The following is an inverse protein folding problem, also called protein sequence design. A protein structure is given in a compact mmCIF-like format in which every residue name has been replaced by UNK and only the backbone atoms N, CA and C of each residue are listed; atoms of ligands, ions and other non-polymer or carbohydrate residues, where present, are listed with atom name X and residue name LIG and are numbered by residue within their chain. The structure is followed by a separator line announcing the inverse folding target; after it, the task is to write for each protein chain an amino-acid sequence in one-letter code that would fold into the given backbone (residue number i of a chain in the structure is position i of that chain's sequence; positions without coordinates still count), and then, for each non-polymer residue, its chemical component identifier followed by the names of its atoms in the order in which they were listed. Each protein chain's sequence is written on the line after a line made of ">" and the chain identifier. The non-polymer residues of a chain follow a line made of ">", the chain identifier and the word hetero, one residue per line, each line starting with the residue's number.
data_IF_672710264204
#
_entry.id   IF_672710264204
#
_cell.length_a   1.000
_cell.length_b   1.000
_cell.length_c   1.000
_cell.angle_alpha   90.00
_cell.angle_beta   90.00
_cell.angle_gamma   90.00
#
_symmetry.space_group_name_H-M   'P 1'
#
loop_
_entity.id
_entity.type
_entity.pdbx_description
1 polymer ?
#
# COMPACT_ATOMS: atom_id res chain seq x y z
N UNK A 1 9.06 4.83 34.04
CA UNK A 1 8.24 4.42 32.49
C UNK A 1 9.73 3.47 32.35
N UNK A 2 9.44 2.99 31.61
CA UNK A 2 10.06 1.57 30.84
C UNK A 2 11.59 2.00 30.59
N UNK A 3 12.85 1.76 30.80
CA UNK A 3 13.84 2.05 29.82
C UNK A 3 14.51 1.22 28.68
N UNK A 4 14.90 1.61 27.84
CA UNK A 4 15.64 1.31 26.64
C UNK A 4 17.11 1.65 26.68
N UNK A 5 18.09 0.65 26.80
CA UNK A 5 19.41 1.38 26.83
C UNK A 5 20.28 1.01 25.18
N UNK A 6 20.62 2.02 24.14
CA UNK A 6 21.85 1.68 23.12
C UNK A 6 22.64 1.08 23.04
N UNK A 7 23.18 0.28 22.83
CA UNK A 7 24.94 -0.05 22.85
C UNK A 7 25.69 1.38 22.07
N UNK A 8 27.07 1.57 22.98
CA UNK A 8 28.04 2.36 22.55
C UNK A 8 28.47 2.29 20.92
N UNK A 9 27.71 3.52 20.21
CA UNK A 9 27.80 3.88 18.82
C UNK A 9 26.82 3.93 18.17
N UNK A 10 25.35 3.62 19.10
CA UNK A 10 24.30 2.89 18.04
C UNK A 10 23.31 3.95 18.31
N UNK A 11 23.50 5.41 19.10
CA UNK A 11 22.54 6.16 18.93
C UNK A 11 22.37 7.24 18.13
N UNK A 12 23.25 7.01 16.84
CA UNK A 12 23.66 8.10 16.08
C UNK A 12 22.13 8.39 15.01
N UNK A 13 21.68 7.51 14.34
CA UNK A 13 20.69 7.17 13.63
C UNK A 13 19.08 7.88 14.06
N UNK A 14 19.18 7.43 15.15
CA UNK A 14 17.96 7.85 16.05
C UNK A 14 18.30 9.67 16.73
N UNK A 15 19.18 9.93 16.79
CA UNK A 15 19.43 11.23 16.79
C UNK A 15 19.57 12.17 15.86
N UNK A 16 19.69 11.36 14.56
CA UNK A 16 18.62 11.91 13.47
C UNK A 16 17.55 11.78 12.45
N UNK A 17 16.76 11.41 13.93
CA UNK A 17 15.51 11.13 13.69
C UNK A 17 15.07 10.04 13.16
N UNK A 18 15.93 9.21 12.68
CA UNK A 18 15.42 7.53 11.77
C UNK A 18 14.46 7.18 12.84
N UNK A 19 13.29 6.44 12.53
CA UNK A 19 12.09 6.42 13.84
C UNK A 19 12.94 5.04 13.66
N UNK A 20 13.30 4.12 13.21
CA UNK A 20 13.85 2.67 14.01
C UNK A 20 14.98 2.47 14.60
N UNK A 21 15.04 1.63 15.68
CA UNK A 21 15.78 1.06 16.39
C UNK A 21 16.10 -0.21 16.06
N UNK A 22 17.21 -0.82 15.39
CA UNK A 22 17.42 -2.88 14.74
C UNK A 22 17.54 -3.33 16.47
N UNK A 23 17.04 -4.12 16.66
CA UNK A 23 17.47 -5.15 18.11
C UNK A 23 18.95 -5.83 17.92
N UNK A 24 19.78 -5.59 17.24
CA UNK A 24 21.53 -5.31 17.19
C UNK A 24 21.92 -4.32 17.90
N UNK A 25 20.68 -3.20 17.98
CA UNK A 25 21.57 -2.11 18.56
C UNK A 25 21.62 -1.54 20.27
N UNK A 26 19.88 -2.67 20.81
CA UNK A 26 19.58 -2.86 22.38
C UNK A 26 20.66 -3.56 22.85
N UNK A 27 20.93 -2.67 23.89
CA UNK A 27 21.95 -3.24 25.36
C UNK A 27 21.32 -3.65 26.10
N UNK A 28 20.38 -3.03 26.28
CA UNK A 28 19.83 -3.45 27.40
C UNK A 28 17.69 -2.68 27.32
N UNK A 29 16.69 -3.90 27.34
CA UNK A 29 15.96 -3.40 27.15
C UNK A 29 15.13 -3.71 28.74
N UNK A 30 15.24 -3.93 29.81
CA UNK A 30 14.54 -3.71 31.26
C UNK A 30 13.29 -5.19 30.88
N UNK A 31 12.22 -4.70 31.44
CA UNK A 31 11.36 -5.50 31.56
C UNK A 31 10.06 -5.33 30.78
N UNK A 32 10.74 -4.22 29.39
CA UNK A 32 9.71 -3.66 28.33
C UNK A 32 9.01 -4.84 27.75
N UNK A 33 7.08 -5.30 27.90
CA UNK A 33 6.72 -5.86 27.29
C UNK A 33 6.46 -5.84 25.54
N UNK A 34 6.81 -6.43 24.73
CA UNK A 34 6.30 -6.09 23.11
C UNK A 34 4.79 -5.34 23.34
N UNK A 35 5.25 -4.48 22.60
CA UNK A 35 4.26 -3.53 22.10
C UNK A 35 4.05 -2.46 23.66
N UNK A 36 4.33 -2.23 24.43
CA UNK A 36 4.98 -0.96 25.07
C UNK A 36 5.84 0.30 24.98
N UNK A 37 5.18 0.88 25.24
CA UNK A 37 5.99 2.56 24.72
C UNK A 37 7.05 2.68 26.20
N UNK A 38 8.13 2.66 25.62
CA UNK A 38 8.88 2.95 26.20
C UNK A 38 10.34 4.40 25.95
N UNK A 39 10.88 4.83 27.49
CA UNK A 39 12.04 5.50 26.74
C UNK A 39 13.30 5.07 26.06
N UNK A 40 13.80 5.66 25.38
CA UNK A 40 14.98 5.15 24.57
C UNK A 40 16.18 6.01 24.95
N UNK A 41 17.03 5.57 25.68
CA UNK A 41 18.55 6.15 26.05
C UNK A 41 19.92 5.53 25.29
N UNK A 42 20.70 6.51 25.38
CA UNK A 42 22.14 6.17 24.81
C UNK A 42 22.74 5.15 25.80
N UNK A 43 23.74 4.81 25.48
CA UNK A 43 24.91 4.04 26.59
C UNK A 43 25.61 5.25 27.53
N UNK A 44 25.07 6.30 27.43
CA UNK A 44 26.00 7.24 28.72
C UNK A 44 24.40 7.82 28.96
N UNK A 45 22.93 7.13 29.12
CA UNK A 45 21.66 7.89 29.78
C UNK A 45 21.35 9.27 28.78
N UNK A 46 21.71 9.85 28.19
CA UNK A 46 21.28 10.50 26.96
C UNK A 46 19.38 10.20 26.64
N UNK A 47 18.87 10.72 26.74
CA UNK A 47 17.30 10.68 26.42
C UNK A 47 17.46 10.77 24.36
N UNK A 48 17.27 9.78 24.16
CA UNK A 48 16.92 9.17 22.22
C UNK A 48 15.13 10.00 21.81
N UNK A 49 14.34 9.51 22.41
CA UNK A 49 12.84 9.64 22.14
C UNK A 49 11.98 8.48 23.09
N UNK A 50 11.05 8.52 22.66
CA UNK A 50 9.51 7.25 22.97
C UNK A 50 9.30 6.76 21.81
N UNK A 51 9.67 5.28 22.18
CA UNK A 51 8.72 4.14 20.92
C UNK A 51 8.41 2.82 21.69
N UNK A 52 7.12 2.56 20.70
CA UNK A 52 6.99 1.17 21.35
C UNK A 52 8.37 -0.28 21.09
N UNK A 53 8.38 -0.69 21.85
CA UNK A 53 9.38 -2.08 21.48
C UNK A 53 8.38 -3.67 21.30
N UNK A 54 9.45 -4.03 20.79
CA UNK A 54 9.14 -5.35 19.90
C UNK A 54 10.49 -6.35 20.02
N UNK A 55 10.94 -7.93 20.85
CA UNK A 55 11.31 -8.19 20.93
C UNK A 55 11.63 -9.22 19.91
N UNK A 56 10.62 -9.57 18.91
CA UNK A 56 10.33 -10.59 18.19
C UNK A 56 10.87 -9.85 17.07
N UNK A 57 10.59 -8.31 16.69
CA UNK A 57 10.96 -7.90 15.24
C UNK A 57 12.70 -7.50 15.26
N UNK A 58 12.93 -7.73 13.96
CA UNK A 58 14.61 -7.12 13.95
C UNK A 58 14.41 -5.71 13.68
N UNK A 59 13.11 -4.70 13.75
CA UNK A 59 13.28 -3.27 13.87
C UNK A 59 12.44 -3.61 15.73
N UNK A 60 13.68 -3.48 16.04
CA UNK A 60 13.05 -4.27 18.22
C UNK A 60 12.15 -2.03 18.55
N UNK A 61 12.66 -1.53 18.21
CA UNK A 61 11.79 0.38 18.49
C UNK A 61 11.57 0.65 17.48
N UNK A 62 10.26 1.38 17.35
CA UNK A 62 10.21 2.25 16.57
C UNK A 62 9.49 3.50 17.81
N UNK A 63 10.34 4.67 17.26
CA UNK A 63 10.14 5.52 17.89
C UNK A 63 8.64 6.55 17.26
N UNK A 64 8.25 7.09 18.26
CA UNK A 64 6.92 7.71 18.25
C UNK A 64 7.37 9.59 18.34
N UNK A 65 8.00 9.28 19.37
CA UNK A 65 8.16 11.09 20.31
C UNK A 65 9.71 11.36 20.27
N UNK A 66 10.16 12.02 20.06
CA UNK A 66 11.59 12.43 20.31
C UNK A 66 11.85 13.77 21.09
N UNK A 67 10.42 14.49 21.59
CA UNK A 67 10.42 15.15 22.96
C UNK A 67 10.28 14.09 24.09
N UNK A 68 11.13 14.57 24.76
CA UNK A 68 10.72 14.14 26.52
C UNK A 68 9.64 14.62 27.34
N UNK A 69 9.10 16.14 27.01
CA UNK A 69 8.24 16.34 28.06
C UNK A 69 7.04 15.86 27.13
N UNK A 70 6.48 15.37 26.04
CA UNK A 70 6.00 15.15 25.10
C UNK A 70 5.15 13.79 25.44
N UNK A 71 3.63 13.99 26.25
CA UNK A 71 3.10 12.54 26.45
C UNK A 71 2.07 12.10 25.31
N UNK A 72 2.28 10.51 24.73
CA UNK A 72 2.48 10.16 23.99
C UNK A 72 0.68 9.64 24.75
N UNK A 73 -0.59 10.75 24.69
CA UNK A 73 -2.10 10.49 24.91
C UNK A 73 -2.58 10.23 24.18
N UNK A 74 -4.12 9.86 24.16
CA UNK A 74 -5.03 9.79 22.86
C UNK A 74 -4.82 11.03 22.36
N UNK A 75 -5.02 12.15 22.82
CA UNK A 75 -5.14 13.65 22.04
C UNK A 75 -3.42 13.49 21.10
N UNK A 76 -2.42 13.19 21.61
CA UNK A 76 -1.27 13.12 20.57
C UNK A 76 -1.27 11.72 19.43
N UNK A 77 -2.21 10.68 19.66
CA UNK A 77 -2.44 10.19 18.82
C UNK A 77 -3.69 10.99 18.07
N UNK A 78 -4.59 11.69 18.00
CA UNK A 78 -5.72 12.30 17.83
C UNK A 78 -5.16 13.36 16.76
N UNK A 79 -4.11 14.09 17.44
CA UNK A 79 -3.38 14.67 16.25
C UNK A 79 -2.67 14.41 15.31
N UNK A 80 -1.61 13.07 15.41
CA UNK A 80 -1.18 11.97 14.47
C UNK A 80 -1.86 11.85 13.56
N UNK A 81 -2.81 11.58 13.79
CA UNK A 81 -4.08 10.88 12.24
C UNK A 81 -4.82 12.22 11.72
N UNK A 82 -4.72 13.50 12.52
CA UNK A 82 -5.42 14.00 11.77
C UNK A 82 -4.53 15.35 11.40
N UNK A 83 -3.19 15.52 11.74
CA UNK A 83 -2.14 15.69 10.86
C UNK A 83 -2.02 14.85 9.25
N UNK A 84 -1.63 13.89 9.63
CA UNK A 84 -1.80 12.59 8.54
C UNK A 84 -2.82 12.92 7.24
N UNK A 85 -4.18 12.93 8.05
CA UNK A 85 -5.49 13.51 7.07
C UNK A 85 -5.54 14.43 5.92
N UNK A 86 -4.41 15.44 7.11
CA UNK A 86 -4.94 17.24 6.29
C UNK A 86 -3.04 17.11 5.42
N UNK A 87 -2.63 16.34 5.34
CA UNK A 87 -1.67 16.30 4.24
C UNK A 87 -2.65 16.12 2.90
N UNK A 88 -3.64 15.37 2.62
CA UNK A 88 -4.21 14.66 1.56
C UNK A 88 -5.33 15.94 1.04
N UNK A 89 -5.60 16.27 2.07
CA UNK A 89 -6.89 17.19 1.71
C UNK A 89 -6.75 18.26 0.29
N UNK A 90 -5.34 18.63 0.10
CA UNK A 90 -5.61 19.67 -1.52
C UNK A 90 -6.06 18.35 -2.43
N UNK A 91 -5.96 17.03 -2.11
CA UNK A 91 -6.51 15.63 -3.53
C UNK A 91 -7.61 15.91 -3.74
N UNK A 92 -8.44 16.65 -3.82
CA UNK A 92 -10.08 16.54 -4.29
C UNK A 92 -10.89 15.96 -5.01
N UNK A 93 -9.80 15.44 -6.30
CA UNK A 93 -10.39 15.27 -7.49
C UNK A 93 -10.91 13.41 -7.21
N UNK A 94 -11.03 12.69 -6.06
CA UNK A 94 -11.54 11.77 -5.62
C UNK A 94 -12.28 11.58 -4.38
N UNK A 95 -12.94 10.19 -4.07
CA UNK A 95 -13.22 9.89 -2.81
C UNK A 95 -12.19 8.66 -1.87
N UNK A 96 -11.57 8.56 -2.35
CA UNK A 96 -10.49 7.63 -1.91
C UNK A 96 -9.06 7.65 -2.33
N UNK A 97 -8.45 7.34 -0.56
CA UNK A 97 -7.10 7.78 -0.76
C UNK A 97 -6.36 7.56 0.06
N UNK A 98 -4.94 7.21 0.41
CA UNK A 98 -4.11 6.30 1.29
C UNK A 98 -3.89 7.83 2.86
N UNK A 99 -5.25 7.61 3.60
CA UNK A 99 -5.01 8.26 4.73
C UNK A 99 -3.69 8.51 5.68
N UNK A 100 -3.70 7.14 6.17
CA UNK A 100 -2.32 7.25 7.16
C UNK A 100 -1.35 6.13 6.31
N UNK A 101 -0.01 6.25 6.03
CA UNK A 101 0.89 5.67 5.56
C UNK A 101 1.92 5.40 6.57
N UNK A 102 1.86 4.58 7.37
CA UNK A 102 2.97 4.44 8.88
C UNK A 102 3.34 5.16 9.22
N UNK A 103 5.22 5.18 9.02
CA UNK A 103 5.73 5.99 9.39
C UNK A 103 6.10 7.00 8.75
N UNK A 104 5.74 7.50 7.66
CA UNK A 104 5.70 8.38 7.00
C UNK A 104 4.89 10.15 7.41
N UNK A 105 4.14 8.92 7.71
CA UNK A 105 3.16 10.18 8.74
C UNK A 105 3.48 10.07 9.91
N UNK A 106 4.44 9.40 11.00
CA UNK A 106 4.90 9.15 12.27
C UNK A 106 3.62 8.05 12.88
N UNK A 107 3.04 7.26 12.69
CA UNK A 107 2.46 6.61 12.81
C UNK A 107 3.19 5.05 12.34
N UNK A 108 4.19 4.96 12.70
CA UNK A 108 5.16 3.09 12.25
C UNK A 108 4.05 2.25 12.58
N UNK A 109 3.88 1.21 11.45
CA UNK A 109 3.08 0.09 11.87
C UNK A 109 1.52 0.51 11.89
N UNK A 110 0.62 1.93 11.06
CA UNK A 110 -0.23 2.05 10.97
C UNK A 110 -0.76 2.47 9.44
N UNK A 111 -1.38 1.26 8.70
CA UNK A 111 -1.67 2.01 7.31
C UNK A 111 -3.79 2.07 7.58
N UNK A 112 -3.98 3.09 6.84
CA UNK A 112 -5.51 3.54 6.49
C UNK A 112 -5.29 3.92 5.31
N UNK A 113 -6.98 3.32 4.28
CA UNK A 113 -6.75 3.26 2.94
C UNK A 113 -8.47 3.36 3.18
N UNK A 114 -8.87 4.91 2.92
CA UNK A 114 -10.30 5.03 3.02
C UNK A 114 -10.56 4.80 1.16
N UNK A 115 -11.89 3.93 1.08
CA UNK A 115 -12.32 4.03 -0.14
C UNK A 115 -14.40 4.32 0.01
N UNK A 116 -14.16 5.56 -0.81
CA UNK A 116 -15.53 6.00 -0.50
C UNK A 116 -15.90 6.26 1.25
N UNK A 117 -16.84 5.83 1.32
CA UNK A 117 -17.28 5.96 3.06
C UNK A 117 -17.21 5.11 3.90
N UNK A 118 -15.87 4.07 3.10
CA UNK A 118 -14.90 3.09 3.79
C UNK A 118 -13.71 3.51 4.30
N UNK A 119 -13.60 2.58 5.11
CA UNK A 119 -12.06 2.15 5.73
C UNK A 119 -10.86 0.99 5.77
N UNK A 120 -10.02 0.51 5.12
CA UNK A 120 -9.70 -0.42 5.23
C UNK A 120 -8.05 -0.29 5.98
N UNK A 121 -7.72 -0.89 7.09
CA UNK A 121 -7.25 -0.76 7.90
C UNK A 121 -6.17 -1.84 7.90
N UNK A 122 -4.64 -1.55 8.38
CA UNK A 122 -3.53 -2.44 8.44
C UNK A 122 -2.98 -2.55 9.58
N UNK A 123 -2.96 -3.15 10.76
CA UNK A 123 -1.66 -2.90 11.54
C UNK A 123 -1.01 -3.75 11.44
N UNK A 124 0.59 -3.42 11.47
CA UNK A 124 1.35 -4.08 10.81
C UNK A 124 2.47 -3.92 11.96
N UNK A 125 2.15 -3.73 13.02
CA UNK A 125 3.23 -3.79 14.24
C UNK A 125 2.38 -3.67 15.97
N UNK A 126 3.50 -4.67 16.85
CA UNK A 126 2.96 -5.01 18.17
C UNK A 126 2.06 -3.74 18.91
N UNK A 127 3.05 -2.31 18.99
CA UNK A 127 2.41 -1.63 19.68
C UNK A 127 1.67 -0.62 18.73
N UNK A 128 0.85 -0.78 17.78
CA UNK A 128 0.21 -0.35 16.87
C UNK A 128 -1.43 -1.17 17.27
N UNK A 129 -1.03 -2.64 17.20
CA UNK A 129 -2.02 -3.76 17.76
C UNK A 129 -2.84 -3.43 19.13
N UNK A 130 -2.01 -2.96 20.17
CA UNK A 130 -1.88 -2.50 21.59
C UNK A 130 -3.04 -1.40 21.71
N UNK A 131 -2.55 -0.49 20.63
CA UNK A 131 -3.71 0.80 20.59
C UNK A 131 -4.99 0.78 19.32
N UNK A 132 -4.94 -0.62 19.35
CA UNK A 132 -6.30 -1.02 17.88
C UNK A 132 -7.53 -0.12 18.61
N UNK A 133 -8.02 -0.64 19.59
CA UNK A 133 -9.12 0.34 20.08
C UNK A 133 -9.07 1.77 20.17
N UNK A 134 -8.45 2.74 20.77
CA UNK A 134 -8.42 3.48 20.59
C UNK A 134 -7.91 4.61 18.91
N UNK A 135 -7.51 3.55 18.54
CA UNK A 135 -7.18 3.93 16.65
C UNK A 135 -8.42 4.13 16.34
N UNK A 136 -9.43 2.81 16.43
CA UNK A 136 -10.70 2.28 15.97
C UNK A 136 -11.65 3.78 16.70
N UNK A 137 -11.82 4.29 17.40
CA UNK A 137 -12.48 5.01 17.67
C UNK A 137 -12.15 6.52 17.29
N UNK A 138 -11.01 6.88 17.25
CA UNK A 138 -10.24 8.41 16.87
C UNK A 138 -10.58 8.26 14.92
N UNK A 139 -10.71 7.08 14.00
CA UNK A 139 -10.89 6.72 13.21
C UNK A 139 -12.60 7.09 12.86
N UNK A 140 -13.27 6.65 13.59
CA UNK A 140 -15.07 6.87 13.76
C UNK A 140 -15.47 8.40 13.94
N UNK A 141 -14.54 8.75 15.01
CA UNK A 141 -14.87 10.21 15.24
C UNK A 141 -14.33 11.29 14.21
N UNK A 142 -13.53 10.99 13.14
CA UNK A 142 -12.94 11.63 12.32
C UNK A 142 -13.77 11.74 11.12
N UNK A 143 -13.57 10.05 10.53
CA UNK A 143 -14.28 10.06 8.96
C UNK A 143 -16.09 9.67 9.15
N UNK A 144 -16.49 9.50 10.35
CA UNK A 144 -17.85 9.00 10.38
C UNK A 144 -18.27 7.54 9.26
N UNK A 145 -17.32 6.69 9.14
CA UNK A 145 -17.27 5.76 8.09
C UNK A 145 -19.01 4.33 8.72
N UNK A 146 -19.21 4.43 6.96
CA UNK A 146 -19.98 3.54 7.38
C UNK A 146 -19.24 1.56 7.25
N UNK A 147 -18.26 1.94 7.72
CA UNK A 147 -17.57 0.23 7.75
C UNK A 147 -15.96 0.37 7.95
N UNK A 148 -15.37 -0.09 8.92
CA UNK A 148 -13.69 -0.22 8.84
C UNK A 148 -13.63 -1.97 8.51
N UNK A 149 -12.59 -2.37 7.85
CA UNK A 149 -11.84 -3.94 7.76
C UNK A 149 -10.79 -3.39 7.85
N UNK A 150 -10.82 -4.31 8.97
CA UNK A 150 -8.87 -4.75 9.37
C UNK A 150 -8.11 -5.79 8.62
N UNK A 151 -6.96 -5.49 7.79
CA UNK A 151 -6.41 -6.74 6.75
C UNK A 151 -5.15 -6.97 7.66
N UNK A 152 -5.19 -8.22 7.29
CA UNK A 152 -3.62 -8.74 8.03
C UNK A 152 -2.87 -9.44 6.97
N UNK A 153 -1.91 -8.91 7.20
CA UNK A 153 -0.65 -9.40 6.47
C UNK A 153 -0.12 -10.42 6.89
N UNK A 154 -0.06 -11.62 6.63
CA UNK A 154 0.27 -12.69 7.23
C UNK A 154 2.07 -13.12 7.59
N UNK A 155 2.76 -12.31 6.24
CA UNK A 155 3.92 -12.12 6.85
C UNK A 155 4.40 -11.20 7.71
N UNK A 156 3.94 -10.17 7.76
CA UNK A 156 4.42 -9.39 8.57
C UNK A 156 3.58 -9.65 10.07
N UNK A 157 2.51 -10.37 10.67
CA UNK A 157 1.65 -10.80 11.53
C UNK A 157 3.21 -11.80 12.22
N UNK A 158 3.55 -12.90 11.54
CA UNK A 158 4.51 -13.22 12.46
C UNK A 158 5.78 -13.14 12.30
N UNK A 159 5.78 -12.01 11.48
CA UNK A 159 7.50 -11.55 12.07
C UNK A 159 7.41 -10.41 13.28
N UNK A 160 5.67 -10.13 13.37
CA UNK A 160 5.55 -9.14 14.50
C UNK A 160 4.64 -10.11 15.58
N UNK A 161 5.16 -11.40 15.61
CA UNK A 161 3.69 -11.61 16.76
C UNK A 161 2.47 -11.24 16.61
N UNK A 162 1.97 -10.53 15.65
CA UNK A 162 0.34 -10.22 15.88
C UNK A 162 -0.61 -11.19 15.96
N UNK A 163 -1.41 -11.08 16.55
CA UNK A 163 -2.72 -11.89 16.85
C UNK A 163 -4.08 -11.64 16.34
N UNK A 164 -4.22 -10.63 15.56
CA UNK A 164 -5.25 -9.96 14.26
C UNK A 164 -5.74 -10.98 13.48
N UNK A 165 -6.85 -11.06 12.91
CA UNK A 165 -7.53 -11.50 11.99
C UNK A 165 -8.16 -10.71 10.79
N UNK A 166 -8.12 -11.15 9.93
CA UNK A 166 -8.90 -9.92 8.64
C UNK A 166 -10.22 -10.15 8.86
N UNK A 167 -10.65 -8.86 9.03
CA UNK A 167 -12.67 -8.83 9.60
C UNK A 167 -13.04 -7.63 9.41
N UNK A 168 -14.26 -7.04 9.66
CA UNK A 168 -14.66 -5.93 10.15
C UNK A 168 -14.46 -6.16 11.41
N UNK A 169 -14.31 -4.84 11.84
CA UNK A 169 -14.03 -4.26 13.04
C UNK A 169 -15.19 -3.03 13.79
N UNK A 170 -15.81 -2.61 12.54
CA UNK A 170 -17.18 -1.52 12.71
C UNK A 170 -17.52 -1.79 11.73
N UNK A 171 -19.34 -1.59 11.94
CA UNK A 171 -20.22 -1.11 10.73
C UNK A 171 -20.27 -2.63 9.70
N UNK A 172 -21.04 -2.33 8.98
CA UNK A 172 -20.71 -2.99 7.77
C UNK A 172 -20.28 -2.84 6.63
N UNK A 173 -19.07 -3.34 5.71
CA UNK A 173 -18.52 -3.23 4.75
C UNK A 173 -18.29 -4.38 4.14
N UNK A 174 -19.12 -3.93 2.70
CA UNK A 174 -19.96 -4.43 1.29
C UNK A 174 -18.71 -5.33 0.70
N UNK A 175 -19.13 -6.36 -0.13
CA UNK A 175 -18.08 -7.12 -0.76
C UNK A 175 -17.52 -5.73 -1.94
N UNK A 176 -18.22 -5.06 -2.60
CA UNK A 176 -17.92 -4.21 -3.85
C UNK A 176 -18.69 -2.96 -3.26
N UNK A 177 -17.30 -2.12 -3.07
CA UNK A 177 -17.42 -0.67 -2.58
C UNK A 177 -17.26 -0.08 -4.25
N UNK A 178 -17.61 0.94 -4.38
CA UNK A 178 -17.69 1.99 -5.94
C UNK A 178 -16.96 2.97 -5.07
N UNK A 179 -15.93 3.13 -6.05
CA UNK A 179 -15.29 4.99 -5.52
C UNK A 179 -15.14 5.18 -7.28
N UNK A 180 -14.54 7.06 -6.52
CA UNK A 180 -14.20 7.80 -7.42
C UNK A 180 -13.04 8.25 -7.72
N UNK A 181 -12.03 7.92 -8.70
CA UNK A 181 -10.86 8.28 -9.28
C UNK A 181 -10.45 9.71 -10.09
N UNK A 182 -10.76 10.67 -10.38
CA UNK A 182 -10.33 12.05 -11.38
C UNK A 182 -11.28 11.29 -12.41
N UNK A 183 -12.74 11.51 -12.01
CA UNK A 183 -14.16 10.95 -12.88
C UNK A 183 -14.13 9.55 -13.41
N UNK A 184 -13.23 8.52 -12.79
CA UNK A 184 -13.21 7.11 -13.32
C UNK A 184 -14.00 6.58 -12.30
N UNK A 185 -14.58 5.40 -12.45
CA UNK A 185 -15.01 4.82 -11.34
C UNK A 185 -14.74 3.25 -11.14
N UNK A 186 -14.32 2.73 -10.04
CA UNK A 186 -13.63 1.36 -9.77
C UNK A 186 -14.77 0.42 -8.74
N UNK A 187 -14.95 -0.72 -9.24
CA UNK A 187 -15.34 -2.16 -8.42
C UNK A 187 -13.79 -2.26 -7.39
N UNK A 188 -14.30 -2.14 -5.90
CA UNK A 188 -12.98 -2.53 -4.89
C UNK A 188 -13.65 -3.71 -4.29
N UNK A 189 -13.28 -4.55 -4.02
CA UNK A 189 -13.25 -5.52 -2.70
C UNK A 189 -12.02 -5.74 -1.59
N UNK A 190 -12.03 -5.18 -0.71
CA UNK A 190 -11.22 -4.52 0.62
C UNK A 190 -10.93 -6.41 1.19
N UNK A 191 -11.71 -7.34 1.14
CA UNK A 191 -11.83 -8.66 1.70
C UNK A 191 -11.29 -9.40 1.25
N UNK A 192 -10.98 -9.55 -0.46
CA UNK A 192 -10.75 -10.92 -1.14
C UNK A 192 -9.66 -10.16 -1.79
N UNK A 193 -9.51 -9.10 -2.21
CA UNK A 193 -8.13 -8.05 -2.57
C UNK A 193 -6.56 -8.05 -2.07
N UNK A 194 -5.78 -8.72 -2.61
CA UNK A 194 -4.37 -8.20 -2.35
C UNK A 194 -4.14 -6.96 -1.47
N UNK A 195 -3.13 -6.60 -0.62
CA UNK A 195 -3.31 -5.21 -0.04
C UNK A 195 -4.90 -4.79 0.70
N UNK A 196 -5.15 -3.71 0.33
CA UNK A 196 -6.31 -3.58 0.68
C UNK A 196 -7.47 -2.87 -0.04
N UNK A 197 -6.99 -3.27 -0.96
CA UNK A 197 -8.38 -3.10 -1.86
C UNK A 197 -8.04 -3.24 -3.79
N UNK A 198 -7.04 -1.39 -4.11
CA UNK A 198 -7.06 -0.97 -4.75
C UNK A 198 -5.69 -0.23 -5.00
N UNK A 199 -5.00 -0.31 -5.61
CA UNK A 199 -3.42 0.39 -6.28
C UNK A 199 -3.78 1.75 -6.26
N UNK A 200 -3.69 2.15 -4.92
CA UNK A 200 -3.89 4.12 -4.83
C UNK A 200 -2.77 4.34 -5.27
N UNK A 201 -1.29 4.21 -5.00
CA UNK A 201 -0.36 4.35 -4.84
C UNK A 201 0.21 4.99 -6.93
N UNK A 202 -1.04 3.96 -7.36
CA UNK A 202 -0.78 3.97 -8.90
C UNK A 202 -1.60 5.22 -9.86
N UNK A 203 -2.18 5.87 -8.94
CA UNK A 203 -2.93 6.94 -9.55
C UNK A 203 -2.69 7.98 -10.36
N UNK A 204 -1.61 8.69 -9.76
CA UNK A 204 -0.66 10.00 -10.85
C UNK A 204 -0.03 9.36 -12.10
N UNK A 205 0.09 7.85 -12.13
CA UNK A 205 0.84 7.41 -13.35
C UNK A 205 -0.81 7.08 -14.19
N UNK A 206 -1.52 6.57 -13.53
CA UNK A 206 -2.96 6.52 -14.56
C UNK A 206 -3.26 8.27 -15.52
N UNK A 207 -3.56 8.76 -14.23
CA UNK A 207 -3.61 10.03 -14.85
C UNK A 207 -2.52 10.56 -15.88
N UNK A 208 -1.11 10.27 -15.67
CA UNK A 208 -0.15 10.42 -16.66
C UNK A 208 -0.33 9.97 -18.41
N UNK A 209 -1.28 8.91 -17.78
CA UNK A 209 -1.19 8.26 -19.02
C UNK A 209 -2.15 8.72 -20.02
N UNK A 210 -3.07 9.35 -19.73
CA UNK A 210 -4.36 9.78 -20.68
C UNK A 210 -3.54 11.53 -21.74
N UNK A 211 -2.43 11.77 -21.28
CA UNK A 211 -1.68 12.50 -22.19
C UNK A 211 -0.74 11.18 -23.46
N UNK A 212 -0.54 10.02 -23.29
CA UNK A 212 -0.38 9.23 -24.09
C UNK A 212 -1.35 8.18 -25.38
N UNK A 213 -2.32 8.33 -25.24
CA UNK A 213 -3.17 6.78 -25.70
C UNK A 213 -4.40 7.24 -26.64
N UNK A 214 -4.67 8.57 -26.53
CA UNK A 214 -5.62 9.10 -27.79
C UNK A 214 -5.21 8.30 -29.18
N UNK A 215 -6.54 7.98 -29.15
CA UNK A 215 -6.17 7.13 -30.97
C UNK A 215 -5.23 6.09 -30.82
N UNK A 216 -5.06 5.29 -30.10
CA UNK A 216 -3.70 4.59 -30.11
C UNK A 216 -4.07 2.92 -29.84
N UNK A 217 -3.30 2.13 -30.27
CA UNK A 217 -3.93 0.61 -29.42
C UNK A 217 -2.66 0.37 -28.55
N UNK A 218 -3.22 -0.55 -27.37
CA UNK A 218 -2.64 -0.22 -25.84
C UNK A 218 -2.55 -1.59 -25.35
N UNK A 219 -1.76 -2.23 -24.99
CA UNK A 219 -1.69 -3.30 -24.23
C UNK A 219 -0.58 -3.06 -22.95
N UNK A 220 -1.93 -3.95 -21.95
CA UNK A 220 -2.15 -3.59 -20.68
C UNK A 220 -1.34 -4.98 -19.88
N UNK A 221 -0.37 -4.55 -19.34
CA UNK A 221 0.26 -5.88 -19.01
C UNK A 221 0.39 -6.42 -17.48
N UNK A 222 -0.04 -6.93 -16.98
CA UNK A 222 -0.52 -7.20 -15.63
C UNK A 222 -1.75 -6.15 -15.35
N UNK A 223 -2.47 -6.22 -15.98
CA UNK A 223 -3.67 -4.98 -15.54
C UNK A 223 -4.67 -5.31 -14.75
N UNK A 224 -4.47 -6.35 -13.65
CA UNK A 224 -5.30 -6.44 -12.90
C UNK A 224 -6.80 -6.05 -13.00
N UNK A 225 -7.89 -5.36 -12.01
CA UNK A 225 -9.08 -4.71 -12.37
C UNK A 225 -9.28 -3.49 -13.49
N UNK A 226 -8.02 -3.35 -14.53
CA UNK A 226 -8.37 -2.68 -15.26
C UNK A 226 -8.18 -1.49 -15.13
N UNK A 227 -7.55 -0.63 -14.06
CA UNK A 227 -7.14 0.72 -13.59
C UNK A 227 -7.04 1.42 -14.93
N UNK A 228 -5.46 1.02 -15.41
CA UNK A 228 -5.31 1.71 -16.24
C UNK A 228 -5.55 1.90 -17.46
N UNK A 229 -6.07 0.87 -18.10
CA UNK A 229 -7.03 0.66 -19.15
C UNK A 229 -8.17 0.92 -19.45
N UNK A 230 -8.99 1.34 -18.00
CA UNK A 230 -10.20 2.72 -18.28
C UNK A 230 -9.85 4.06 -18.19
N UNK A 231 -8.72 4.44 -17.78
CA UNK A 231 -8.20 5.84 -17.66
C UNK A 231 -7.85 6.26 -19.60
N UNK A 232 -7.29 4.99 -19.81
CA UNK A 232 -6.92 4.92 -21.68
C UNK A 232 -8.11 5.21 -22.38
N UNK A 233 -9.37 4.02 -22.05
CA UNK A 233 -10.39 4.39 -22.63
C UNK A 233 -10.96 5.38 -22.73
N UNK A 234 -11.01 6.39 -21.84
CA UNK A 234 -11.65 7.70 -21.22
C UNK A 234 -10.96 8.40 -21.89
N UNK A 235 -9.56 8.32 -22.03
CA UNK A 235 -8.54 9.14 -22.62
C UNK A 235 -8.23 8.80 -24.68
N UNK A 236 -9.52 8.15 -25.12
CA UNK A 236 -10.02 8.16 -26.52
C UNK A 236 -8.90 6.75 -26.94
N UNK A 237 -8.37 5.92 -25.91
CA UNK A 237 -7.42 4.77 -26.89
C UNK A 237 -8.64 4.08 -27.61
N UNK A 238 -8.17 3.48 -28.87
CA UNK A 238 -8.73 3.07 -29.69
C UNK A 238 -9.16 1.82 -29.78
N UNK A 239 -7.69 0.93 -29.38
CA UNK A 239 -8.15 -0.53 -28.83
C UNK A 239 -7.45 -1.19 -27.57
N UNK A 240 -8.13 -1.41 -26.65
CA UNK A 240 -7.58 -1.96 -25.74
C UNK A 240 -6.98 -3.65 -25.59
N UNK A 241 -6.15 -4.19 -25.74
CA UNK A 241 -5.52 -5.37 -24.58
C UNK A 241 -5.30 -5.25 -23.35
N UNK A 242 -6.19 -6.26 -23.05
CA UNK A 242 -5.49 -6.19 -21.47
C UNK A 242 -5.44 -7.92 -20.87
N UNK A 243 -3.75 -8.17 -20.38
CA UNK A 243 -3.52 -9.42 -19.82
C UNK A 243 -3.58 -9.32 -18.25
N UNK A 244 -4.31 -10.22 -18.24
CA UNK A 244 -3.83 -11.13 -16.85
C UNK A 244 -4.11 -12.46 -16.45
N UNK A 245 -3.22 -12.87 -15.52
CA UNK A 245 -3.09 -14.45 -15.16
C UNK A 245 -4.74 -14.81 -14.27
N UNK A 246 -5.25 -13.75 -13.66
CA UNK A 246 -6.60 -14.18 -13.16
C UNK A 246 -7.20 -13.90 -13.90
N UNK A 247 -8.48 -14.91 -13.92
CA UNK A 247 -9.66 -14.35 -14.75
C UNK A 247 -11.13 -13.61 -13.83
N UNK A 248 -10.78 -13.60 -12.26
CA UNK A 248 -11.60 -13.19 -11.60
C UNK A 248 -11.07 -11.61 -11.54
N UNK A 249 -10.37 -11.09 -12.06
CA UNK A 249 -9.77 -9.67 -11.97
C UNK A 249 -10.21 -9.10 -13.20
N UNK A 250 -9.92 -10.27 -14.63
CA UNK A 250 -10.11 -9.48 -15.62
C UNK A 250 -11.57 -9.61 -15.66
N UNK A 251 -12.88 -10.53 -15.68
CA UNK A 251 -14.21 -10.02 -15.29
C UNK A 251 -14.50 -8.84 -13.89
N UNK A 252 -13.37 -8.48 -13.03
CA UNK A 252 -13.92 -6.95 -12.66
C UNK A 252 -13.31 -5.83 -13.29
N UNK A 253 -12.23 -6.26 -14.21
CA UNK A 253 -12.39 -4.89 -15.02
C UNK A 253 -13.50 -5.24 -16.10
N UNK A 254 -13.81 -5.82 -16.65
CA UNK A 254 -15.23 -5.99 -17.60
C UNK A 254 -16.34 -4.99 -16.86
N UNK A 255 -16.81 -5.54 -15.46
CA UNK A 255 -17.26 -4.59 -14.52
C UNK A 255 -16.89 -2.90 -14.51
N UNK A 256 -16.08 -3.05 -14.41
CA UNK A 256 -15.42 -1.14 -14.35
C UNK A 256 -15.45 -0.46 -15.93
N UNK A 257 -15.43 -1.36 -17.10
CA UNK A 257 -15.64 -0.78 -18.30
C UNK A 257 -17.24 -0.70 -18.52
N UNK A 258 -18.08 -1.07 -18.18
CA UNK A 258 -19.70 -1.43 -18.00
C UNK A 258 -19.76 0.09 -16.87
N UNK A 259 -19.22 0.23 -15.98
CA UNK A 259 -19.56 1.14 -15.03
C UNK A 259 -19.29 2.40 -15.15
N UNK A 260 -17.94 2.78 -16.20
CA UNK A 260 -17.99 3.92 -16.79
C UNK A 260 -18.40 3.74 -18.13
N UNK A 261 -19.09 3.25 -18.58
CA UNK A 261 -20.09 3.48 -19.44
C UNK A 261 -19.67 3.25 -20.82
N UNK A 262 -17.82 2.38 -20.76
CA UNK A 262 -17.24 2.31 -21.78
C UNK A 262 -17.68 1.27 -23.06
N UNK A 263 -17.71 1.57 -24.21
CA UNK A 263 -18.00 0.46 -25.04
C UNK A 263 -17.02 -1.11 -25.26
N UNK A 264 -17.07 -1.90 -25.07
CA UNK A 264 -16.68 -3.22 -25.51
C UNK A 264 -15.93 -3.96 -26.56
N UNK A 265 -16.61 -3.16 -27.42
CA UNK A 265 -16.45 -3.56 -29.06
C UNK A 265 -14.66 -3.95 -29.45
N UNK A 266 -14.09 -2.71 -28.67
CA UNK A 266 -12.48 -2.45 -28.77
C UNK A 266 -11.50 -3.02 -27.70
N UNK A 267 -12.12 -3.92 -26.51
CA UNK A 267 -11.36 -4.67 -25.95
C UNK A 267 -11.02 -6.03 -25.75
N UNK A 268 -10.02 -6.41 -25.94
CA UNK A 268 -9.83 -7.61 -25.65
C UNK A 268 -9.00 -7.80 -24.19
N UNK A 269 -9.67 -8.96 -23.26
CA UNK A 269 -9.47 -9.39 -22.40
C UNK A 269 -9.01 -11.10 -22.05
N UNK A 270 -8.06 -10.87 -22.19
CA UNK A 270 -6.67 -11.82 -22.08
C UNK A 270 -6.33 -13.07 -21.01
N UNK A 271 -6.91 -13.87 -20.67
CA UNK A 271 -6.50 -14.46 -19.20
C UNK A 271 -4.85 -15.62 -19.87
N UNK A 272 -4.19 -14.84 -19.73
CA UNK A 272 -2.60 -15.59 -20.09
C UNK A 272 -1.32 -15.29 -19.06
N UNK A 273 -0.21 -16.24 -18.86
CA UNK A 273 0.79 -15.78 -18.31
C UNK A 273 1.04 -14.56 -19.44
N UNK A 274 1.58 -13.63 -18.64
CA UNK A 274 2.05 -12.12 -19.36
C UNK A 274 3.08 -12.71 -20.26
N UNK A 275 4.55 -13.09 -19.64
CA UNK A 275 5.82 -13.23 -20.39
C UNK A 275 5.33 -14.21 -21.81
N UNK A 276 4.67 -15.34 -21.14
CA UNK A 276 4.28 -16.12 -22.75
C UNK A 276 3.36 -15.73 -23.90
N UNK A 277 2.49 -15.00 -22.98
CA UNK A 277 1.70 -14.56 -24.15
C UNK A 277 1.84 -13.16 -25.04
N UNK A 278 3.03 -12.27 -24.55
CA UNK A 278 3.63 -11.56 -24.91
C UNK A 278 4.78 -11.76 -26.34
N UNK A 279 5.42 -13.40 -25.55
CA UNK A 279 6.09 -13.77 -26.67
C UNK A 279 5.31 -14.36 -28.00
N UNK A 280 3.53 -14.66 -27.74
CA UNK A 280 3.11 -15.49 -28.74
C UNK A 280 2.94 -13.93 -29.52
N UNK A 281 2.73 -12.47 -29.24
CA UNK A 281 2.59 -11.37 -29.81
C UNK A 281 3.63 -10.98 -30.62
N UNK A 282 4.63 -11.14 -30.07
CA UNK A 282 5.83 -10.97 -30.90
C UNK A 282 6.09 -12.09 -31.92
N UNK A 283 5.97 -13.47 -32.02
CA UNK A 283 6.04 -14.42 -33.05
C UNK A 283 4.86 -13.96 -34.18
N UNK A 284 4.10 -13.74 -33.60
CA UNK A 284 3.14 -12.88 -34.49
C UNK A 284 3.45 -11.92 -35.55
N UNK A 285 4.61 -11.25 -34.53
CA UNK A 285 4.65 -9.62 -35.00
C UNK A 285 3.68 -8.33 -34.84
N UNK A 286 2.19 -8.92 -33.81
CA UNK A 286 1.91 -7.99 -33.38
C UNK A 286 2.52 -6.76 -32.80
N UNK A 287 1.93 -5.39 -32.50
CA UNK A 287 2.38 -4.39 -32.54
C UNK A 287 1.53 -3.48 -31.55
N UNK A 288 1.85 -2.68 -31.29
CA UNK A 288 1.48 -1.68 -30.07
C UNK A 288 1.57 -0.28 -30.30
N UNK A 289 0.94 0.76 -29.28
CA UNK A 289 1.38 1.98 -30.02
C UNK A 289 2.01 2.81 -28.04
N UNK A 290 1.17 2.24 -27.32
CA UNK A 290 1.26 2.13 -25.98
C UNK A 290 1.49 0.33 -24.99
N UNK A 291 2.28 1.00 -24.27
CA UNK A 291 2.65 -0.87 -23.55
C UNK A 291 2.96 -0.57 -22.21
N UNK A 292 1.79 -1.03 -21.42
CA UNK A 292 1.88 -0.71 -19.87
C UNK A 292 2.59 -1.89 -18.89
N UNK A 293 3.42 -2.11 -18.29
CA UNK A 293 4.28 -3.23 -17.66
C UNK A 293 4.24 -2.78 -16.15
N UNK A 294 3.28 -3.26 -15.63
CA UNK A 294 3.36 -3.23 -14.04
C UNK A 294 3.20 -4.49 -13.29
N UNK A 295 4.77 -5.18 -13.27
CA UNK A 295 4.48 -6.48 -12.49
C UNK A 295 4.36 -7.01 -11.69
N UNK A 296 4.42 -7.78 -10.40
CA UNK A 296 4.34 -7.98 -9.15
C UNK A 296 5.72 -8.25 -8.76
N UNK A 297 5.88 -7.58 -7.19
CA UNK A 297 7.25 -7.70 -6.81
C UNK A 297 7.85 -8.74 -7.14
N UNK A 298 8.49 -9.16 -8.26
CA UNK A 298 9.80 -10.14 -8.64
C UNK A 298 11.35 -10.73 -7.88
N UNK A 299 10.98 -9.54 -6.79
CA UNK A 299 12.56 -9.87 -5.95
C UNK A 299 11.81 -9.66 -4.63
N UNK A 300 10.83 -10.98 -3.83
CA UNK A 300 10.53 -10.49 -2.48
C UNK A 300 11.37 -10.38 -1.68
N UNK A 301 12.76 -11.26 -1.85
CA UNK A 301 14.01 -11.42 -0.66
C UNK A 301 15.58 -10.99 -1.64
N UNK A 302 16.47 -10.65 -0.92
CA UNK A 302 17.79 -9.86 -1.45
C UNK A 302 18.60 -10.77 -2.42
N UNK A 303 18.21 -12.40 -1.60
CA UNK A 303 18.70 -13.35 -2.43
C UNK A 303 18.29 -13.65 -3.73
N UNK A 304 17.00 -13.34 -4.08
CA UNK A 304 16.64 -13.27 -5.10
C UNK A 304 16.67 -11.94 -6.39
N UNK A 305 17.69 -11.32 -6.06
CA UNK A 305 17.68 -10.17 -6.95
C UNK A 305 18.52 -10.23 -8.35
N UNK A 306 19.40 -11.14 -8.31
CA UNK A 306 19.49 -11.50 -10.06
C UNK A 306 18.90 -11.98 -10.69
N UNK A 307 18.08 -13.17 -10.36
CA UNK A 307 16.60 -13.82 -10.48
C UNK A 307 15.47 -12.27 -11.45
N UNK A 308 15.16 -11.75 -10.58
CA UNK A 308 14.34 -10.72 -10.48
C UNK A 308 14.97 -9.44 -11.55
N UNK A 309 16.08 -8.80 -11.65
CA UNK A 309 17.21 -8.57 -12.40
C UNK A 309 16.75 -9.17 -13.81
N UNK A 310 16.65 -10.17 -14.22
CA UNK A 310 16.82 -11.08 -15.49
C UNK A 310 15.53 -10.98 -15.84
N UNK A 311 14.17 -11.15 -14.87
CA UNK A 311 13.04 -11.28 -15.50
C UNK A 311 12.69 -9.86 -15.55
N UNK A 312 12.87 -8.66 -14.79
CA UNK A 312 12.98 -7.44 -15.19
C UNK A 312 12.85 -6.98 -16.91
N UNK A 313 14.73 -7.26 -16.57
CA UNK A 313 15.40 -6.90 -18.35
C UNK A 313 14.32 -7.87 -19.90
N UNK A 314 13.77 -9.24 -19.14
CA UNK A 314 13.56 -9.91 -20.26
C UNK A 314 11.52 -9.18 -20.55
N UNK A 315 10.94 -9.02 -19.91
CA UNK A 315 9.80 -8.08 -19.83
C UNK A 315 9.61 -6.85 -20.43
N UNK A 316 10.75 -6.00 -20.23
CA UNK A 316 11.22 -4.66 -20.96
C UNK A 316 11.36 -4.83 -22.13
N UNK A 317 12.77 -5.83 -22.23
CA UNK A 317 12.75 -6.09 -23.99
C UNK A 317 11.38 -6.49 -24.58
N UNK A 318 10.56 -7.47 -24.01
CA UNK A 318 9.44 -8.09 -24.54
C UNK A 318 8.83 -6.77 -24.79
N UNK A 319 8.37 -5.48 -24.26
CA UNK A 319 7.67 -4.46 -24.45
C UNK A 319 8.06 -3.86 -25.27
N UNK A 320 9.63 -3.63 -25.19
CA UNK A 320 9.98 -2.69 -26.47
C UNK A 320 10.16 -3.61 -27.81
N UNK A 321 9.69 -4.73 -28.06
CA UNK A 321 10.07 -4.99 -29.30
C UNK A 321 8.64 -5.41 -29.92
N UNK A 322 7.72 -5.16 -28.91
CA UNK A 322 6.15 -4.84 -29.29
C UNK A 322 5.71 -3.91 -29.67
N UNK A 323 6.34 -2.54 -29.18
CA UNK A 323 6.21 -1.45 -29.96
C UNK A 323 6.01 -1.07 -31.00
N UNK A 324 5.58 -0.17 -31.34
CA UNK A 324 5.55 0.28 -32.81
C UNK A 324 6.67 0.99 -32.88
N UNK A 325 7.27 1.55 -34.03
CA UNK A 325 8.28 2.97 -34.27
C UNK A 325 7.98 3.94 -33.55
#
# INVERSE_FOLDING_TARGET
>A
MNRIILKKGKSRPVKRYHPWVFSGAIQDCGDVEDGEIAEVFDFKGEFLGKGYFNSKSQIAVRILEWDREVEISREWWRNRITNAVKLREHLKETDSLRMVYSEADFLPGLIVDKYSEYLAVQILTRGIEKQRGMITELLLEYFNPKGIFEKVDEVTKEKEGLTGVSGTVYGNVPEEIIINESGNKFYVNVKSSQKTGFYLDQRENRKLLNLYVNRKKILDCFSFTGGFSVYAAKAGAENLTLLDSSEEVLKIASKNFKLNEIPENNINLIQADVFKEMRKFRDKNEKFDVIILDPPKLAPSKYQKEKALRAYKDINLLGLKLLNP
#
